data_IF_490870913081
#
_entry.id   IF_490870913081
#
_cell.length_a   1.000
_cell.length_b   1.000
_cell.length_c   1.000
_cell.angle_alpha   90.00
_cell.angle_beta   90.00
_cell.angle_gamma   90.00
#
_symmetry.space_group_name_H-M   'P 1'
#
loop_
_entity.id
_entity.type
_entity.pdbx_description
1 polymer ?
#
# COMPACT_ATOMS: atom_id res chain seq x y z
N UNK A 1 38.29 -16.21 19.31
CA UNK A 1 38.89 -16.02 17.71
C UNK A 1 37.50 -15.94 17.37
N UNK A 2 36.53 -15.13 16.35
CA UNK A 2 35.39 -15.72 15.37
C UNK A 2 36.05 -16.51 14.42
N UNK A 3 34.92 -17.56 13.89
CA UNK A 3 35.69 -18.15 12.73
C UNK A 3 35.25 -17.61 11.53
N UNK A 4 36.61 -17.14 11.41
CA UNK A 4 36.72 -16.31 9.39
C UNK A 4 35.93 -17.01 8.49
N UNK A 5 34.51 -16.82 8.13
CA UNK A 5 33.68 -17.04 7.20
C UNK A 5 34.42 -17.70 5.96
N UNK A 6 34.28 -19.06 5.51
CA UNK A 6 35.04 -19.47 4.10
C UNK A 6 34.93 -18.50 2.97
N UNK A 7 35.81 -18.18 2.32
CA UNK A 7 35.94 -17.85 1.07
C UNK A 7 34.83 -17.43 0.29
N UNK A 8 34.04 -16.74 -0.15
CA UNK A 8 33.44 -16.80 -1.45
C UNK A 8 33.35 -17.13 -2.18
N UNK A 9 32.78 -18.29 -3.05
CA UNK A 9 33.22 -19.31 -4.11
C UNK A 9 33.25 -18.68 -5.82
N UNK A 10 33.64 -18.45 -6.55
CA UNK A 10 34.15 -17.61 -7.75
C UNK A 10 32.55 -17.04 -8.29
N UNK A 11 31.64 -18.49 -8.35
CA UNK A 11 30.21 -17.68 -9.05
C UNK A 11 29.93 -17.04 -7.57
N UNK A 12 29.23 -16.86 -6.69
CA UNK A 12 29.44 -16.34 -5.55
C UNK A 12 29.95 -14.38 -6.07
N UNK A 13 30.48 -14.42 -5.70
CA UNK A 13 31.70 -12.92 -6.21
C UNK A 13 31.35 -12.48 -7.41
N UNK A 14 31.03 -12.92 -8.65
CA UNK A 14 30.77 -12.66 -9.91
C UNK A 14 28.95 -12.06 -9.59
N UNK A 15 27.86 -12.99 -8.93
CA UNK A 15 27.09 -12.61 -8.66
C UNK A 15 26.81 -11.31 -7.44
N UNK A 16 27.52 -11.46 -6.67
CA UNK A 16 27.53 -9.91 -5.74
C UNK A 16 28.03 -9.03 -6.44
N UNK A 17 29.18 -9.07 -7.22
CA UNK A 17 29.08 -7.98 -8.12
C UNK A 17 28.28 -7.64 -9.27
N UNK A 18 27.18 -8.34 -10.03
CA UNK A 18 26.50 -8.00 -10.60
C UNK A 18 25.13 -6.74 -10.31
N UNK A 19 25.12 -7.65 -8.76
CA UNK A 19 23.68 -7.13 -7.94
C UNK A 19 24.79 -5.51 -7.63
N UNK A 20 26.01 -5.47 -7.06
CA UNK A 20 26.27 -4.32 -7.15
C UNK A 20 26.69 -3.54 -8.12
N UNK A 21 26.68 -3.40 -8.93
CA UNK A 21 26.68 -3.21 -10.59
C UNK A 21 25.06 -2.42 -10.65
N UNK A 22 24.27 -2.92 -10.41
CA UNK A 22 23.02 -3.19 -10.39
C UNK A 22 22.17 -2.16 -9.31
N UNK A 23 22.99 -2.20 -8.12
CA UNK A 23 22.43 -0.97 -7.11
C UNK A 23 23.08 0.63 -7.31
N UNK A 24 24.65 0.00 -8.04
CA UNK A 24 24.97 1.45 -8.07
C UNK A 24 24.17 2.70 -8.74
N UNK A 25 23.85 1.39 -9.94
CA UNK A 25 23.33 2.19 -11.16
C UNK A 25 21.51 2.48 -11.03
N UNK A 26 20.69 2.16 -9.84
CA UNK A 26 19.44 2.34 -9.61
C UNK A 26 18.67 3.05 -10.62
N UNK A 27 19.46 4.58 -10.73
CA UNK A 27 18.15 5.15 -11.51
C UNK A 27 18.02 4.76 -13.35
N UNK A 28 18.79 4.30 -13.50
CA UNK A 28 19.72 3.77 -14.70
C UNK A 28 19.17 2.37 -14.99
N UNK A 29 18.62 1.71 -13.54
CA UNK A 29 18.85 0.44 -14.22
C UNK A 29 17.47 -0.18 -14.57
N UNK A 30 17.62 -0.64 -16.08
CA UNK A 30 16.56 -1.06 -16.65
C UNK A 30 15.55 -2.41 -15.98
N UNK A 31 16.29 -2.95 -14.77
CA UNK A 31 15.59 -4.11 -13.93
C UNK A 31 14.62 -3.42 -13.02
N UNK A 32 14.87 -2.33 -11.83
CA UNK A 32 14.49 -1.43 -11.34
C UNK A 32 12.58 -0.87 -12.08
N UNK A 33 12.97 -0.25 -13.25
CA UNK A 33 11.76 0.10 -13.87
C UNK A 33 11.09 -1.11 -14.33
N UNK A 34 11.78 -2.55 -14.81
CA UNK A 34 10.74 -3.37 -15.19
C UNK A 34 10.08 -4.14 -13.93
N UNK A 35 10.75 -3.80 -12.62
CA UNK A 35 9.66 -4.26 -11.64
C UNK A 35 8.69 -3.29 -10.78
N UNK A 36 8.91 -2.41 -11.22
CA UNK A 36 7.83 -1.00 -11.04
C UNK A 36 6.67 -1.39 -11.85
N UNK A 37 6.83 -1.61 -13.12
CA UNK A 37 5.87 -2.15 -14.00
C UNK A 37 5.19 -3.50 -14.31
N UNK A 38 6.02 -4.76 -13.56
CA UNK A 38 5.68 -5.17 -13.19
C UNK A 38 4.37 -5.69 -12.10
N UNK A 39 5.16 -4.92 -11.08
CA UNK A 39 4.25 -4.19 -9.99
C UNK A 39 2.76 -4.11 -9.95
N UNK A 40 2.66 -2.86 -10.76
CA UNK A 40 1.49 -1.80 -11.30
C UNK A 40 0.68 -3.05 -12.39
N UNK A 41 1.09 -4.28 -13.05
CA UNK A 41 1.28 -5.11 -14.15
C UNK A 41 -0.24 -6.04 -13.08
N UNK A 42 0.40 -6.57 -12.41
CA UNK A 42 -0.06 -7.40 -11.32
C UNK A 42 -0.88 -6.86 -10.19
N UNK A 43 -1.50 -5.75 -9.81
CA UNK A 43 -1.92 -4.72 -8.88
C UNK A 43 -1.47 -5.25 -7.51
N UNK A 44 0.15 -4.88 -6.91
CA UNK A 44 0.77 -4.95 -5.94
C UNK A 44 1.78 -4.06 -5.29
N UNK A 45 1.48 -2.93 -6.93
CA UNK A 45 2.44 -1.74 -6.15
C UNK A 45 2.20 -0.79 -4.36
N UNK A 46 1.01 -1.34 -4.45
CA UNK A 46 0.36 -0.57 -3.16
C UNK A 46 0.50 -1.68 -1.31
N UNK A 47 1.67 -3.11 -1.98
CA UNK A 47 1.78 -3.69 -1.30
C UNK A 47 3.18 -4.28 -1.30
N UNK A 48 3.97 -3.80 -2.05
CA UNK A 48 5.56 -4.28 -2.26
C UNK A 48 6.06 -3.09 -3.40
N UNK A 49 7.07 -2.62 -2.45
CA UNK A 49 8.15 -1.93 -3.32
C UNK A 49 9.17 -2.64 -3.97
N UNK A 50 9.74 -1.85 -4.67
CA UNK A 50 10.88 -2.48 -5.87
C UNK A 50 11.99 -3.20 -5.53
N UNK A 51 12.38 -2.71 -4.24
CA UNK A 51 13.72 -3.47 -3.17
C UNK A 51 12.85 -4.23 -2.74
N UNK A 52 12.17 -4.50 -2.09
CA UNK A 52 11.22 -5.93 -1.41
C UNK A 52 11.62 -6.90 -2.57
N UNK A 53 11.25 -7.09 -3.88
CA UNK A 53 11.19 -8.29 -4.86
C UNK A 53 13.01 -8.28 -5.35
N UNK A 54 13.31 -7.24 -4.96
CA UNK A 54 14.74 -6.91 -5.95
C UNK A 54 15.58 -8.22 -4.47
N UNK A 55 15.31 -7.84 -3.16
CA UNK A 55 16.05 -8.39 -2.03
C UNK A 55 15.65 -9.99 -1.74
N UNK A 56 14.03 -9.56 -2.30
CA UNK A 56 13.80 -11.48 -1.94
C UNK A 56 14.61 -12.41 -3.05
N UNK A 57 14.94 -11.85 -4.31
CA UNK A 57 15.35 -12.28 -5.38
C UNK A 57 16.74 -12.43 -5.58
N UNK A 58 17.89 -11.01 -4.43
CA UNK A 58 19.06 -11.58 -4.29
C UNK A 58 19.50 -12.67 -3.20
N UNK A 59 18.31 -12.49 -1.99
CA UNK A 59 18.02 -13.78 -0.90
C UNK A 59 18.19 -15.12 -1.70
N UNK A 60 17.47 -15.59 -2.48
CA UNK A 60 16.90 -16.95 -3.54
C UNK A 60 18.35 -17.00 -3.95
N UNK A 61 18.94 -16.04 -5.16
CA UNK A 61 20.25 -16.10 -5.45
C UNK A 61 21.25 -16.94 -4.66
N UNK A 62 21.36 -16.16 -3.49
CA UNK A 62 22.04 -16.51 -2.28
C UNK A 62 22.27 -17.97 -2.32
N UNK A 63 20.98 -18.43 -1.81
CA UNK A 63 20.75 -20.00 -1.61
C UNK A 63 21.01 -20.79 -2.79
N UNK A 64 20.31 -20.30 -3.75
CA UNK A 64 20.86 -21.33 -4.90
C UNK A 64 22.45 -21.65 -5.34
N UNK A 65 23.58 -20.21 -5.12
CA UNK A 65 24.64 -20.73 -5.34
C UNK A 65 25.07 -21.01 -3.92
N UNK A 66 25.00 -21.57 -3.03
CA UNK A 66 24.97 -21.94 -1.56
C UNK A 66 24.74 -23.61 -1.20
N UNK A 67 23.85 -23.61 -2.66
CA UNK A 67 23.44 -25.02 -2.68
C UNK A 67 24.29 -25.87 -3.64
N UNK A 68 25.17 -25.22 -4.46
CA UNK A 68 26.09 -25.74 -5.29
C UNK A 68 25.55 -25.60 -6.92
N UNK A 69 24.54 -24.92 -6.87
CA UNK A 69 24.27 -24.39 -8.05
C UNK A 69 24.70 -23.49 -9.21
N UNK A 70 25.09 -23.01 -10.26
CA UNK A 70 25.50 -21.89 -10.85
C UNK A 70 24.57 -20.91 -11.24
N UNK A 71 25.27 -19.45 -11.51
CA UNK A 71 24.59 -18.64 -12.57
C UNK A 71 25.21 -18.23 -13.28
N UNK A 72 25.24 -18.65 -14.41
CA UNK A 72 25.99 -18.16 -15.44
C UNK A 72 25.85 -16.47 -16.18
N UNK A 73 24.35 -16.35 -15.57
CA UNK A 73 24.13 -14.81 -16.21
C UNK A 73 22.98 -14.19 -15.00
N UNK A 74 23.88 -13.69 -13.99
CA UNK A 74 23.46 -13.19 -12.81
C UNK A 74 22.28 -12.10 -13.20
N UNK A 75 22.60 -10.79 -14.35
CA UNK A 75 21.18 -9.88 -14.56
C UNK A 75 20.21 -10.70 -14.97
N UNK A 76 20.09 -11.61 -16.04
CA UNK A 76 19.14 -12.21 -16.84
C UNK A 76 18.20 -13.14 -15.82
N UNK A 77 19.15 -13.82 -14.98
CA UNK A 77 18.82 -14.39 -13.82
C UNK A 77 17.71 -14.00 -12.51
N UNK A 78 18.44 -12.63 -12.33
CA UNK A 78 18.07 -11.79 -11.35
C UNK A 78 16.67 -11.31 -11.85
N UNK A 79 16.52 -11.06 -13.41
CA UNK A 79 15.40 -10.68 -13.69
C UNK A 79 14.42 -11.29 -14.05
N UNK A 80 14.55 -12.72 -14.03
CA UNK A 80 13.52 -13.60 -13.77
C UNK A 80 13.19 -14.18 -13.01
N UNK A 81 13.72 -13.57 -11.93
CA UNK A 81 13.83 -14.32 -10.61
C UNK A 81 12.49 -12.61 -10.11
N UNK A 82 13.29 -11.86 -9.98
CA UNK A 82 12.18 -10.78 -9.62
C UNK A 82 10.53 -10.66 -9.99
N UNK A 83 10.78 -11.90 -11.26
CA UNK A 83 9.30 -11.94 -11.94
C UNK A 83 8.47 -13.03 -11.51
N UNK A 84 9.25 -13.79 -10.93
CA UNK A 84 9.12 -14.98 -10.35
C UNK A 84 7.93 -14.70 -9.22
N UNK A 85 9.09 -14.02 -8.48
CA UNK A 85 8.67 -13.49 -6.66
C UNK A 85 7.75 -12.69 -7.05
N UNK A 86 7.36 -12.09 -8.04
CA UNK A 86 6.10 -11.24 -8.35
C UNK A 86 4.54 -12.65 -8.72
N UNK A 87 5.33 -12.96 -9.34
CA UNK A 87 3.96 -14.14 -9.85
C UNK A 87 3.62 -15.09 -8.48
N UNK A 88 4.33 -15.08 -7.97
CA UNK A 88 4.37 -16.17 -6.45
C UNK A 88 3.51 -15.30 -5.60
N UNK A 89 4.07 -14.07 -5.16
CA UNK A 89 3.31 -13.12 -4.44
C UNK A 89 1.51 -12.62 -4.82
N UNK A 90 1.22 -12.75 -6.03
CA UNK A 90 0.01 -12.64 -6.82
C UNK A 90 -0.60 -13.92 -6.78
N UNK A 91 -0.02 -15.38 -7.02
CA UNK A 91 -0.74 -16.62 -7.11
C UNK A 91 -0.90 -16.53 -4.80
N UNK A 92 -0.54 -16.49 -4.43
CA UNK A 92 -0.69 -15.95 -3.16
C UNK A 92 -1.96 -15.32 -2.71
N UNK A 93 -1.95 -13.99 -3.89
CA UNK A 93 -3.24 -13.57 -3.70
C UNK A 93 -4.79 -14.24 -4.25
N UNK A 94 -4.33 -15.27 -4.98
CA UNK A 94 -5.20 -16.41 -5.11
C UNK A 94 -6.26 -17.14 -3.82
N UNK A 95 -4.84 -17.40 -2.98
CA UNK A 95 -5.18 -17.82 -1.41
C UNK A 95 -5.84 -16.69 -0.54
N UNK A 96 -5.27 -15.82 -0.79
CA UNK A 96 -5.59 -14.90 0.04
C UNK A 96 -6.84 -14.30 0.10
N UNK A 97 -7.44 -14.06 -1.16
CA UNK A 97 -8.66 -13.77 -1.95
C UNK A 97 -9.89 -15.24 -1.72
N UNK A 98 -9.15 -16.20 -1.42
CA UNK A 98 -10.16 -17.60 -0.60
C UNK A 98 -9.88 -16.72 1.04
N UNK A 99 -9.68 -16.26 1.56
CA UNK A 99 -9.55 -16.29 3.06
C UNK A 99 -10.40 -14.92 2.98
N UNK A 100 -10.08 -14.06 2.53
CA UNK A 100 -10.76 -12.54 2.26
C UNK A 100 -11.94 -12.45 1.53
N UNK A 101 -12.72 -13.89 1.21
CA UNK A 101 -13.94 -14.34 0.75
C UNK A 101 -14.15 -15.13 1.51
N UNK A 102 -13.63 -15.66 2.78
CA UNK A 102 -13.96 -16.16 4.03
C UNK A 102 -14.09 -15.44 5.13
N UNK A 103 -13.32 -14.02 5.27
CA UNK A 103 -13.93 -12.47 5.74
C UNK A 103 -15.18 -12.17 5.42
N UNK A 104 -15.23 -11.92 4.10
CA UNK A 104 -16.35 -11.42 3.18
C UNK A 104 -17.61 -11.94 3.64
N UNK A 105 -17.66 -13.34 3.74
CA UNK A 105 -18.51 -14.15 4.09
C UNK A 105 -19.04 -14.26 5.73
N UNK A 106 -17.58 -13.94 6.28
CA UNK A 106 -17.98 -13.48 7.98
C UNK A 106 -18.85 -12.23 7.79
N UNK A 107 -17.98 -11.50 7.59
CA UNK A 107 -18.85 -9.69 7.10
C UNK A 107 -20.45 -9.95 6.74
N UNK A 108 -20.68 -11.04 6.03
CA UNK A 108 -22.03 -10.94 4.89
C UNK A 108 -23.12 -11.17 5.85
N UNK A 109 -22.45 -12.41 6.73
CA UNK A 109 -23.01 -13.16 7.99
C UNK A 109 -23.80 -12.13 9.30
N UNK A 110 -22.56 -11.65 9.48
CA UNK A 110 -22.64 -10.47 10.37
C UNK A 110 -24.01 -9.47 10.28
N UNK A 111 -23.36 -8.63 8.99
CA UNK A 111 -24.67 -7.70 8.50
C UNK A 111 -25.99 -8.59 7.97
N UNK A 112 -25.76 -9.65 7.73
CA UNK A 112 -27.26 -10.56 7.15
C UNK A 112 -27.76 -10.87 8.74
N UNK A 113 -27.11 -10.67 9.95
CA UNK A 113 -27.62 -10.79 11.19
C UNK A 113 -28.06 -9.79 11.43
N UNK A 114 -28.07 -8.57 11.41
CA UNK A 114 -28.11 -7.27 12.26
C UNK A 114 -29.30 -6.84 12.72
N UNK A 115 -29.87 -6.80 13.11
CA UNK A 115 -30.34 -6.04 14.66
C UNK A 115 -29.43 -5.30 15.23
N UNK A 116 -28.85 -5.10 14.78
CA UNK A 116 -27.64 -4.14 15.67
C UNK A 116 -27.16 -3.06 14.99
N UNK A 117 -28.07 -1.83 14.54
CA UNK A 117 -27.02 -0.84 14.29
C UNK A 117 -25.93 -0.39 14.72
N UNK A 118 -24.88 -0.50 14.30
CA UNK A 118 -24.59 -0.14 15.35
C UNK A 118 -23.46 1.34 15.82
N UNK A 119 -24.06 1.96 15.17
CA UNK A 119 -24.02 3.54 15.21
C UNK A 119 -25.42 3.85 15.44
N UNK A 120 -26.28 4.40 16.16
CA UNK A 120 -27.58 5.10 16.02
C UNK A 120 -27.60 6.74 14.72
N UNK A 121 -27.97 6.74 14.25
CA UNK A 121 -28.42 7.78 13.14
C UNK A 121 -28.34 8.59 14.38
N UNK A 122 -28.22 8.70 15.61
CA UNK A 122 -27.71 10.24 16.15
C UNK A 122 -26.64 10.06 16.46
N UNK A 123 -25.88 9.17 16.84
CA UNK A 123 -24.16 9.46 16.83
C UNK A 123 -23.77 9.83 15.47
N UNK A 124 -24.07 9.29 14.48
CA UNK A 124 -23.43 9.57 12.90
C UNK A 124 -24.16 11.17 12.72
N UNK A 125 -24.83 11.52 13.38
CA UNK A 125 -25.18 13.40 13.40
C UNK A 125 -24.64 14.00 14.24
N UNK A 126 -24.22 13.51 15.51
CA UNK A 126 -23.05 13.94 16.38
C UNK A 126 -21.94 13.97 15.47
N UNK A 127 -21.79 13.06 15.22
CA UNK A 127 -20.00 13.00 14.69
C UNK A 127 -19.75 13.83 13.32
N UNK A 128 -21.17 14.02 12.45
CA UNK A 128 -21.09 15.56 11.51
C UNK A 128 -20.88 16.36 11.82
N UNK A 129 -21.76 16.69 12.84
CA UNK A 129 -21.99 18.20 13.40
C UNK A 129 -20.83 18.57 13.35
N UNK A 130 -19.87 17.99 14.19
CA UNK A 130 -18.92 18.17 15.43
C UNK A 130 -17.93 18.58 14.34
N UNK A 131 -17.29 17.65 13.15
CA UNK A 131 -16.67 18.15 12.15
C UNK A 131 -17.15 19.01 11.14
N UNK A 132 -17.98 19.64 11.31
CA UNK A 132 -18.95 20.65 9.99
C UNK A 132 -18.30 21.73 10.99
N UNK A 133 -18.22 21.68 12.44
CA UNK A 133 -17.62 22.94 13.42
C UNK A 133 -16.24 23.31 13.25
N UNK A 134 -15.70 22.20 12.65
CA UNK A 134 -14.11 22.13 12.53
C UNK A 134 -13.61 22.79 11.05
N UNK A 135 -14.38 22.48 10.25
CA UNK A 135 -14.20 22.91 8.66
C UNK A 135 -15.23 24.33 8.07
N UNK A 136 -14.42 25.00 6.85
CA UNK A 136 -15.03 26.06 6.50
C UNK A 136 -16.78 25.13 5.73
N UNK A 137 -17.72 25.64 5.93
CA UNK A 137 -18.58 25.02 4.92
C UNK A 137 -18.53 24.25 3.47
N UNK A 138 -17.62 25.37 3.40
CA UNK A 138 -17.40 25.16 1.90
C UNK A 138 -16.35 23.85 1.19
N UNK A 139 -15.60 23.64 2.03
CA UNK A 139 -14.62 22.54 2.60
C UNK A 139 -15.50 21.17 3.06
N UNK A 140 -16.50 21.43 4.16
CA UNK A 140 -17.43 20.30 4.03
C UNK A 140 -18.27 19.91 2.65
N UNK A 141 -18.98 21.31 2.64
CA UNK A 141 -19.51 20.77 1.15
C UNK A 141 -19.04 19.84 -0.10
N UNK A 142 -18.06 20.54 -0.29
CA UNK A 142 -16.73 19.63 -1.37
C UNK A 142 -16.73 18.32 -1.31
N UNK A 143 -16.25 17.77 0.45
CA UNK A 143 -16.14 16.41 0.75
C UNK A 143 -17.72 15.35 0.35
N UNK A 144 -19.04 16.43 0.79
CA UNK A 144 -20.53 15.71 0.25
C UNK A 144 -20.34 15.50 -1.27
N UNK A 145 -20.02 16.38 -1.74
CA UNK A 145 -20.22 16.23 -3.21
C UNK A 145 -18.94 15.35 -3.76
N UNK A 146 -17.67 14.93 -3.48
CA UNK A 146 -17.29 14.28 -3.69
C UNK A 146 -17.17 12.65 -3.27
N UNK A 147 -17.65 12.19 -1.66
CA UNK A 147 -17.65 10.95 -1.34
C UNK A 147 -19.32 10.76 -1.03
N UNK A 148 -20.04 11.01 -1.22
CA UNK A 148 -21.31 10.67 -0.83
C UNK A 148 -22.14 11.13 -2.30
N UNK A 149 -22.10 12.35 -2.64
CA UNK A 149 -22.55 12.53 -4.62
C UNK A 149 -21.77 11.71 -5.46
N UNK A 150 -20.32 11.08 -4.57
CA UNK A 150 -19.38 10.44 -6.21
C UNK A 150 -18.95 11.24 -7.52
N UNK A 151 -19.30 12.84 -7.30
CA UNK A 151 -19.26 13.43 -8.31
C UNK A 151 -18.11 13.93 -8.52
N UNK A 152 -17.23 13.81 -9.87
CA UNK A 152 -16.01 13.80 -10.40
C UNK A 152 -15.35 15.18 -9.84
N UNK A 153 -14.38 15.79 -10.47
CA UNK A 153 -14.05 17.14 -10.01
C UNK A 153 -14.32 18.20 -10.52
N UNK A 154 -14.46 17.86 -12.50
CA UNK A 154 -15.19 18.84 -12.86
C UNK A 154 -16.93 18.89 -12.87
N UNK A 155 -17.56 17.49 -12.45
CA UNK A 155 -18.61 18.23 -12.24
C UNK A 155 -18.66 18.99 -11.18
N UNK A 156 -17.60 19.17 -10.00
CA UNK A 156 -18.24 19.90 -8.46
C UNK A 156 -17.58 21.42 -9.17
N UNK A 157 -16.78 21.39 -9.75
CA UNK A 157 -16.60 22.68 -10.62
C UNK A 157 -17.29 23.51 -10.97
N UNK A 158 -18.69 22.82 -11.99
CA UNK A 158 -19.71 23.25 -12.47
C UNK A 158 -20.63 23.66 -11.50
N UNK A 159 -20.70 22.41 -10.62
CA UNK A 159 -21.88 22.34 -9.84
C UNK A 159 -21.89 24.03 -8.33
N UNK A 160 -20.30 23.68 -8.73
CA UNK A 160 -20.07 24.99 -7.28
C UNK A 160 -20.02 26.42 -7.86
N UNK A 161 -19.75 26.55 -9.25
CA UNK A 161 -19.40 27.31 -9.93
C UNK A 161 -18.00 28.04 -10.03
N UNK A 162 -17.19 27.47 -9.21
CA UNK A 162 -15.89 27.56 -8.62
C UNK A 162 -14.38 27.77 -9.35
N UNK A 163 -13.83 28.16 -9.22
CA UNK A 163 -12.34 28.69 -10.35
C UNK A 163 -11.31 27.09 -9.79
N UNK A 164 -11.43 26.68 -10.88
CA UNK A 164 -10.09 25.41 -10.83
C UNK A 164 -10.11 23.83 -9.89
N UNK A 165 -9.96 22.94 -10.50
CA UNK A 165 -9.91 21.89 -10.35
C UNK A 165 -8.82 21.70 -9.07
N UNK A 166 -7.57 22.39 -9.08
CA UNK A 166 -6.65 22.47 -8.34
C UNK A 166 -7.14 22.89 -7.33
N UNK A 167 -8.18 24.21 -6.75
CA UNK A 167 -8.32 24.76 -5.80
C UNK A 167 -9.37 23.61 -5.03
N UNK A 168 -9.99 22.81 -5.51
CA UNK A 168 -11.28 22.20 -5.19
C UNK A 168 -10.45 20.79 -4.30
N UNK A 169 -9.42 20.15 -5.17
CA UNK A 169 -8.41 19.24 -4.75
C UNK A 169 -7.65 19.82 -3.43
N UNK A 170 -6.94 20.37 -2.86
CA UNK A 170 -6.52 21.41 -1.75
C UNK A 170 -8.01 21.57 -0.75
N UNK A 171 -9.04 22.12 -0.74
CA UNK A 171 -9.84 22.16 -0.10
C UNK A 171 -10.71 20.77 0.86
N UNK A 172 -10.51 19.84 -0.62
CA UNK A 172 -10.49 18.08 0.16
C UNK A 172 -9.24 17.81 0.78
N UNK A 173 -8.57 18.00 0.36
CA UNK A 173 -7.25 17.20 1.05
C UNK A 173 -7.27 18.20 2.58
N UNK A 174 -7.39 19.41 3.03
CA UNK A 174 -7.92 20.12 3.86
C UNK A 174 -9.28 19.09 5.24
N UNK A 175 -10.29 18.61 4.37
CA UNK A 175 -11.18 18.18 5.24
C UNK A 175 -10.15 16.61 4.88
N UNK A 176 -9.86 15.91 4.85
CA UNK A 176 -9.26 14.73 4.85
C UNK A 176 -8.36 14.40 5.94
N UNK A 177 -7.79 16.10 6.31
CA UNK A 177 -6.87 16.46 7.51
C UNK A 177 -7.71 16.08 8.64
N UNK A 178 -8.78 17.32 8.74
CA UNK A 178 -9.51 16.86 10.00
C UNK A 178 -10.54 16.39 10.12
N UNK A 179 -10.57 15.12 9.20
CA UNK A 179 -10.91 13.95 9.09
C UNK A 179 -10.57 12.88 10.20
N UNK A 180 -9.08 12.70 9.82
CA UNK A 180 -8.23 12.19 10.64
C UNK A 180 -7.61 12.52 11.91
N UNK A 181 -7.35 13.80 12.01
CA UNK A 181 -6.98 14.21 13.26
C UNK A 181 -8.11 14.32 14.12
N UNK A 182 -9.35 14.40 13.84
CA UNK A 182 -9.97 14.10 14.64
C UNK A 182 -10.79 12.77 15.53
N UNK A 183 -10.42 11.55 14.63
CA UNK A 183 -10.44 10.40 14.57
C UNK A 183 -9.53 9.95 15.67
N UNK A 184 -8.57 9.96 14.92
CA UNK A 184 -7.09 10.29 15.79
C UNK A 184 -7.64 10.71 17.07
N UNK A 185 -7.95 11.82 17.31
CA UNK A 185 -8.10 12.61 18.98
C UNK A 185 -9.22 11.47 19.63
N UNK A 186 -10.47 11.07 19.12
CA UNK A 186 -11.37 10.31 19.45
C UNK A 186 -10.23 8.77 19.99
N UNK A 187 -9.77 8.52 19.14
CA UNK A 187 -9.07 7.51 19.64
C UNK A 187 -8.18 7.15 20.68
N UNK A 188 -7.19 8.32 21.23
CA UNK A 188 -6.08 8.95 22.49
C UNK A 188 -7.21 9.12 23.29
N UNK A 189 -8.29 9.92 23.13
CA UNK A 189 -8.86 10.23 24.67
C UNK A 189 -10.07 8.49 24.85
N UNK A 190 -10.39 8.09 23.91
CA UNK A 190 -11.06 6.87 24.27
C UNK A 190 -9.83 5.91 25.46
N UNK A 191 -8.11 5.83 24.62
CA UNK A 191 -7.17 5.19 25.73
C UNK A 191 -7.37 5.48 26.67
N UNK A 192 -7.13 7.16 27.08
CA UNK A 192 -6.63 7.43 28.20
C UNK A 192 -8.20 7.09 29.25
N UNK A 193 -9.50 6.97 28.85
CA UNK A 193 -10.51 6.74 29.51
C UNK A 193 -10.42 5.38 30.17
N UNK A 194 -9.69 4.69 29.27
CA UNK A 194 -9.30 3.15 30.01
C UNK A 194 -7.71 3.07 30.47
N UNK A 195 -6.97 3.75 30.31
CA UNK A 195 -5.78 4.26 31.31
C UNK A 195 -5.07 3.36 30.60
N UNK A 196 -4.53 3.35 29.20
CA UNK A 196 -3.61 2.59 28.37
C UNK A 196 -2.58 3.85 27.95
N UNK A 197 -2.91 4.75 28.19
CA UNK A 197 -1.77 5.82 27.62
C UNK A 197 -0.10 5.94 28.03
#
# INVERSE_FOLDING_TARGET
MQPRKPPKSPNRKQFDAAVNSILNQRDKSGLFAFIEFRLKQFNLEHKFDIFDIFIESYIRGVSKIESGQDIENPSAWLRTTCLNVIREHFAKKGKHWKKEREFSSIEYQISSNDGSDYLSDEYVKEILSDIRQLVSPLDFDIFVLRVMEELSWIQIEERLNLASNTALRKRYQRMRKVLRDYFFDIDNSMLEDYGLS
#
